data_IF_810182460585
#
_entry.id   IF_810182460585
#
_cell.length_a   1.000
_cell.length_b   1.000
_cell.length_c   1.000
_cell.angle_alpha   90.00
_cell.angle_beta   90.00
_cell.angle_gamma   90.00
#
_symmetry.space_group_name_H-M   'P 1'
#
loop_
_entity.id
_entity.type
_entity.pdbx_description
1 polymer ?
#
# COMPACT_ATOMS: atom_id res chain seq x y z
N UNK A 1 -9.30 31.41 -39.08
CA UNK A 1 -10.03 30.33 -38.38
C UNK A 1 -9.64 30.09 -36.99
N UNK A 2 -8.26 30.15 -36.30
CA UNK A 2 -7.92 29.57 -35.13
C UNK A 2 -9.08 30.28 -34.01
N UNK A 3 -9.29 31.20 -33.93
CA UNK A 3 -10.29 31.67 -32.59
C UNK A 3 -11.82 30.90 -32.61
N UNK A 4 -11.98 30.42 -33.39
CA UNK A 4 -13.91 29.73 -33.18
C UNK A 4 -13.23 28.56 -32.80
N UNK A 5 -12.21 27.67 -32.88
CA UNK A 5 -11.83 25.80 -32.39
C UNK A 5 -11.44 26.26 -31.07
N UNK A 6 -11.20 27.18 -30.77
CA UNK A 6 -10.81 27.66 -29.17
C UNK A 6 -11.52 27.92 -28.47
N UNK A 7 -13.08 28.26 -28.62
CA UNK A 7 -14.38 28.59 -28.26
C UNK A 7 -15.23 27.02 -27.92
N UNK A 8 -15.16 26.35 -28.84
CA UNK A 8 -15.94 25.04 -29.26
C UNK A 8 -14.88 24.19 -28.01
N UNK A 9 -13.52 24.50 -27.50
CA UNK A 9 -13.25 23.41 -26.73
C UNK A 9 -13.65 23.51 -24.90
N UNK A 10 -13.54 24.94 -24.89
CA UNK A 10 -13.90 25.50 -23.49
C UNK A 10 -15.08 25.27 -23.19
N UNK A 11 -16.22 25.37 -24.06
CA UNK A 11 -17.80 25.22 -24.16
C UNK A 11 -17.72 23.91 -23.68
N UNK A 12 -16.99 22.73 -24.60
CA UNK A 12 -17.24 21.49 -24.17
C UNK A 12 -16.67 20.67 -22.94
N UNK A 13 -15.70 21.54 -22.08
CA UNK A 13 -15.39 21.68 -20.85
C UNK A 13 -16.17 21.27 -20.17
N UNK A 14 -16.38 23.28 -20.14
CA UNK A 14 -17.63 23.60 -19.15
C UNK A 14 -18.65 22.88 -19.16
N UNK A 15 -19.52 22.65 -20.37
CA UNK A 15 -20.12 21.00 -20.49
C UNK A 15 -20.23 20.46 -19.98
N UNK A 16 -18.69 19.13 -20.09
CA UNK A 16 -19.01 18.07 -19.39
C UNK A 16 -18.71 18.46 -17.63
N UNK A 17 -18.07 19.53 -16.96
CA UNK A 17 -18.07 19.82 -15.82
C UNK A 17 -19.16 20.19 -14.92
N UNK A 18 -20.46 20.93 -15.80
CA UNK A 18 -21.67 20.71 -15.77
C UNK A 18 -22.86 19.55 -15.61
N UNK A 19 -21.94 18.58 -16.56
CA UNK A 19 -22.93 17.87 -16.65
C UNK A 19 -22.47 16.53 -15.60
N UNK A 20 -21.41 16.67 -15.48
CA UNK A 20 -20.47 15.65 -13.95
C UNK A 20 -21.20 16.33 -13.03
N UNK A 21 -21.14 17.74 -12.79
CA UNK A 21 -21.84 17.99 -11.24
C UNK A 21 -23.06 17.69 -11.12
N UNK A 22 -23.84 18.00 -12.59
CA UNK A 22 -25.51 17.77 -12.16
C UNK A 22 -25.69 16.27 -12.00
N UNK A 23 -24.95 15.15 -12.50
CA UNK A 23 -25.47 14.20 -12.62
C UNK A 23 -24.76 13.48 -11.33
N UNK A 24 -24.23 13.89 -10.48
CA UNK A 24 -23.90 14.07 -9.13
C UNK A 24 -25.06 14.33 -8.59
N UNK A 25 -26.04 15.79 -8.68
CA UNK A 25 -26.36 16.18 -7.94
C UNK A 25 -28.29 15.38 -7.73
N UNK A 26 -28.06 14.69 -8.97
CA UNK A 26 -29.33 14.43 -9.24
C UNK A 26 -29.20 12.39 -8.77
N UNK A 27 -28.02 12.01 -8.57
CA UNK A 27 -27.78 10.66 -8.08
C UNK A 27 -27.82 10.63 -6.73
N UNK A 28 -28.08 11.41 -6.17
CA UNK A 28 -27.56 11.14 -4.91
C UNK A 28 -28.66 11.58 -3.75
N UNK A 29 -29.29 11.39 -2.71
CA UNK A 29 -30.65 11.50 -1.83
C UNK A 29 -29.62 12.78 -0.89
N UNK A 30 -30.62 14.06 -0.58
CA UNK A 30 -29.87 14.47 0.28
C UNK A 30 -29.98 13.82 1.97
N UNK A 31 -28.69 14.08 2.50
CA UNK A 31 -28.13 15.04 3.09
C UNK A 31 -26.53 14.86 2.46
N UNK A 32 -26.72 13.89 1.93
CA UNK A 32 -25.04 13.71 1.43
C UNK A 32 -24.09 15.04 0.76
N UNK A 33 -24.96 16.06 0.49
CA UNK A 33 -24.01 17.10 0.40
C UNK A 33 -23.46 17.71 1.03
N UNK A 34 -23.87 17.71 2.59
CA UNK A 34 -23.32 18.44 3.89
C UNK A 34 -21.97 17.76 3.50
N UNK A 35 -21.24 18.59 3.26
CA UNK A 35 -19.52 18.10 3.89
C UNK A 35 -18.88 17.68 2.60
N UNK A 36 -18.50 17.61 1.40
CA UNK A 36 -17.40 17.71 0.82
C UNK A 36 -16.28 18.50 1.74
N UNK A 37 -15.58 18.05 2.53
CA UNK A 37 -14.67 18.97 3.07
C UNK A 37 -13.40 18.87 2.10
N UNK A 38 -12.63 20.13 2.49
CA UNK A 38 -11.42 20.44 1.92
C UNK A 38 -10.46 19.37 2.01
N UNK A 39 -10.35 18.45 3.42
CA UNK A 39 -9.93 17.34 3.72
C UNK A 39 -10.25 16.17 3.07
N UNK A 40 -11.21 15.95 2.72
CA UNK A 40 -11.84 15.09 2.02
C UNK A 40 -11.04 15.14 0.48
N UNK A 41 -10.95 16.25 -0.06
CA UNK A 41 -10.13 16.15 -1.62
C UNK A 41 -8.25 16.39 -1.38
N UNK A 42 -7.98 16.94 0.19
CA UNK A 42 -6.55 16.69 0.15
C UNK A 42 -6.22 15.31 0.67
N UNK A 43 -7.23 14.14 0.79
CA UNK A 43 -6.96 13.13 1.23
C UNK A 43 -7.19 12.10 -0.38
N UNK A 44 -8.16 12.78 -1.05
CA UNK A 44 -8.09 11.68 -2.68
C UNK A 44 -7.03 12.13 -3.41
N UNK A 45 -6.56 13.64 -3.45
CA UNK A 45 -4.98 13.65 -3.92
C UNK A 45 -3.77 12.91 -3.59
N UNK A 46 -4.25 13.10 -2.33
CA UNK A 46 -2.66 12.19 -1.78
C UNK A 46 -2.59 10.41 -1.63
N UNK A 47 -4.02 9.85 -1.91
CA UNK A 47 -4.06 8.61 -2.03
C UNK A 47 -3.73 8.34 -3.36
N UNK A 48 -4.46 9.24 -4.57
CA UNK A 48 -4.01 9.12 -6.02
C UNK A 48 -2.50 8.85 -6.67
N UNK A 49 -1.89 10.14 -5.62
CA UNK A 49 -0.39 10.25 -5.89
C UNK A 49 0.28 8.83 -5.13
N UNK A 50 0.26 8.08 -3.81
CA UNK A 50 0.70 7.13 -3.37
C UNK A 50 0.27 5.93 -4.01
N UNK A 51 -1.08 5.64 -4.47
CA UNK A 51 -1.70 5.04 -5.79
C UNK A 51 -0.51 4.66 -7.02
N UNK A 52 -0.27 5.82 -7.31
CA UNK A 52 0.81 5.86 -8.70
C UNK A 52 2.02 5.54 -8.56
N UNK A 53 2.63 5.83 -7.03
CA UNK A 53 3.88 5.32 -6.40
C UNK A 53 3.68 3.57 -6.49
N UNK A 54 2.75 2.80 -5.94
CA UNK A 54 2.17 1.73 -5.72
C UNK A 54 2.57 1.23 -7.43
N UNK A 55 2.24 1.85 -7.91
CA UNK A 55 2.00 0.59 -9.56
C UNK A 55 3.71 0.75 -9.70
N UNK A 56 3.76 2.19 -10.17
CA UNK A 56 5.23 2.44 -10.49
C UNK A 56 6.45 1.55 -9.43
N UNK A 57 6.34 1.63 -8.10
CA UNK A 57 7.65 0.47 -7.56
C UNK A 57 6.83 -1.06 -8.02
N UNK A 58 5.66 -1.64 -8.00
CA UNK A 58 5.10 -2.41 -8.46
C UNK A 58 5.65 -3.28 -9.53
N UNK A 59 5.75 -2.52 -10.80
CA UNK A 59 6.31 -2.61 -12.16
C UNK A 59 7.81 -2.53 -11.69
N UNK A 60 8.41 -1.66 -11.17
CA UNK A 60 9.66 -2.12 -10.89
C UNK A 60 10.24 -3.08 -10.42
N UNK A 61 9.54 -4.03 -9.55
CA UNK A 61 9.50 -4.85 -8.45
C UNK A 61 10.33 -4.61 -7.29
N UNK A 62 9.97 -2.77 -7.06
CA UNK A 62 11.09 -2.63 -5.56
C UNK A 62 10.08 -2.60 -4.73
N UNK A 63 10.36 -3.89 -4.06
CA UNK A 63 9.75 -4.26 -2.50
C UNK A 63 9.62 -3.66 -1.37
N UNK A 64 10.82 -2.80 -1.25
CA UNK A 64 11.07 -2.07 -0.36
C UNK A 64 10.10 -1.33 -0.54
N UNK A 65 10.37 -0.28 -1.26
CA UNK A 65 9.82 0.90 -1.96
C UNK A 65 8.04 0.99 -2.07
N UNK A 66 7.69 -0.38 -2.40
CA UNK A 66 6.17 -0.85 -2.42
C UNK A 66 5.84 -0.77 -1.23
N UNK A 67 6.62 -1.32 -0.02
CA UNK A 67 6.05 -1.74 1.47
C UNK A 67 5.95 0.07 1.46
N UNK A 68 7.03 0.97 1.59
CA UNK A 68 6.97 1.91 2.32
C UNK A 68 5.91 2.38 1.84
N UNK A 69 5.26 3.31 0.39
CA UNK A 69 4.09 3.24 0.04
C UNK A 69 3.12 2.83 0.49
N UNK A 70 2.61 1.77 0.90
CA UNK A 70 1.75 0.88 1.48
C UNK A 70 1.31 1.09 2.68
N UNK A 71 2.52 1.26 3.60
CA UNK A 71 2.49 1.89 4.89
C UNK A 71 1.98 3.27 5.23
N UNK A 72 2.35 3.92 3.95
CA UNK A 72 2.01 5.77 4.07
C UNK A 72 0.39 5.40 3.53
N UNK A 73 0.09 4.96 2.44
CA UNK A 73 -1.24 4.68 2.47
C UNK A 73 -1.96 4.28 3.35
N UNK A 74 -1.59 3.53 4.58
CA UNK A 74 -2.26 3.25 5.74
C UNK A 74 -2.26 4.28 6.61
N UNK A 75 -1.22 5.13 6.86
CA UNK A 75 -0.99 6.19 7.75
C UNK A 75 -2.07 7.09 7.00
N UNK A 76 -2.04 7.81 6.18
CA UNK A 76 -3.20 8.60 5.47
C UNK A 76 -4.34 7.87 6.02
N UNK A 77 -4.59 6.67 5.69
CA UNK A 77 -6.07 6.50 6.08
C UNK A 77 -6.59 6.60 7.54
N UNK A 78 -5.30 5.90 8.16
CA UNK A 78 -5.78 6.27 9.81
C UNK A 78 -5.80 7.49 10.55
N UNK A 79 -5.26 8.27 9.56
CA UNK A 79 -5.07 10.00 9.73
C UNK A 79 -6.47 10.65 9.67
N UNK A 80 -7.01 10.07 8.59
CA UNK A 80 -8.23 10.61 7.88
C UNK A 80 -9.33 9.82 8.70
N UNK A 81 -9.60 8.35 9.07
CA UNK A 81 -10.45 7.95 9.46
C UNK A 81 -10.62 8.00 11.09
N UNK A 82 -9.29 8.36 11.55
CA UNK A 82 -9.18 8.05 13.27
C UNK A 82 -8.87 6.77 14.10
N UNK A 83 -9.00 5.96 12.92
CA UNK A 83 -9.14 4.11 13.05
C UNK A 83 -7.62 3.63 12.84
N UNK A 84 -7.23 2.79 13.74
CA UNK A 84 -5.63 2.51 14.02
C UNK A 84 -6.10 0.66 13.26
N UNK A 85 -5.00 0.75 12.82
CA UNK A 85 -5.56 -0.96 11.80
C UNK A 85 -4.17 -1.25 12.75
N UNK A 86 -4.72 -2.91 13.26
CA UNK A 86 -3.68 -3.45 13.65
C UNK A 86 -3.18 -5.01 12.01
N UNK A 87 -1.97 -4.14 12.12
CA UNK A 87 -0.94 -5.27 10.87
C UNK A 87 -1.30 -6.64 11.76
N UNK A 88 -1.25 -7.01 12.64
CA UNK A 88 -0.86 -8.54 12.73
C UNK A 88 -2.49 -9.19 12.09
N UNK A 89 -3.67 -8.37 12.96
CA UNK A 89 -4.94 -9.01 12.20
C UNK A 89 -5.31 -8.80 10.94
N UNK A 90 -4.96 -8.09 10.12
CA UNK A 90 -4.83 -7.70 9.30
C UNK A 90 -3.84 -8.53 7.91
N UNK A 91 -3.22 -9.69 8.58
CA UNK A 91 -2.08 -10.53 7.91
C UNK A 91 -2.61 -11.83 7.97
N UNK A 92 -3.21 -11.94 9.47
CA UNK A 92 -3.82 -13.51 9.75
C UNK A 92 -5.13 -13.24 9.09
N UNK A 93 -5.86 -12.45 8.78
CA UNK A 93 -7.51 -12.15 8.05
C UNK A 93 -6.60 -12.70 6.27
N UNK A 94 -5.83 -11.41 6.01
CA UNK A 94 -5.19 -12.21 4.22
C UNK A 94 -4.49 -13.31 4.24
N UNK A 95 -3.74 -14.01 5.29
CA UNK A 95 -3.68 -15.57 5.62
C UNK A 95 -4.89 -16.99 5.31
N UNK A 96 -6.38 -16.13 6.07
CA UNK A 96 -7.20 -17.04 5.66
C UNK A 96 -7.82 -17.13 4.74
N UNK A 97 -7.87 -15.92 4.01
CA UNK A 97 -8.75 -15.63 2.77
C UNK A 97 -7.98 -16.07 1.57
N UNK A 98 -6.31 -15.86 2.10
CA UNK A 98 -5.74 -16.57 0.57
C UNK A 98 -5.84 -18.29 0.17
N UNK A 99 -5.87 -19.10 1.40
CA UNK A 99 -5.95 -19.98 1.97
C UNK A 99 -7.40 -20.20 1.42
N UNK A 100 -8.47 -19.89 1.75
CA UNK A 100 -10.13 -20.02 1.33
C UNK A 100 -9.79 -19.74 -0.27
N UNK A 101 -9.41 -19.48 -0.91
CA UNK A 101 -8.88 -19.05 -2.19
C UNK A 101 -7.73 -20.41 -3.10
N UNK A 102 -7.64 -21.20 -2.37
CA UNK A 102 -6.71 -22.33 -2.55
C UNK A 102 -5.10 -21.92 -2.94
N UNK A 103 -4.66 -20.64 -2.41
CA UNK A 103 -3.49 -20.64 -2.12
C UNK A 103 -2.89 -21.63 -1.17
N UNK A 104 -1.53 -22.06 -2.07
CA UNK A 104 -0.71 -22.89 -1.69
C UNK A 104 0.62 -22.29 -0.60
N UNK A 105 0.60 -20.95 -0.35
CA UNK A 105 2.20 -20.74 0.11
C UNK A 105 1.83 -21.01 1.57
N UNK A 106 2.87 -21.55 1.67
CA UNK A 106 3.18 -22.07 3.15
C UNK A 106 3.05 -21.28 4.88
N UNK A 107 2.65 -21.60 5.47
CA UNK A 107 2.79 -20.82 6.63
C UNK A 107 3.57 -20.16 7.23
N UNK A 108 4.68 -21.06 7.38
CA UNK A 108 6.53 -20.60 7.26
C UNK A 108 6.46 -19.46 6.41
N UNK A 109 6.68 -19.20 5.15
CA UNK A 109 7.14 -18.18 4.14
C UNK A 109 6.09 -17.18 4.73
N UNK A 110 4.79 -16.82 4.79
CA UNK A 110 3.56 -15.79 5.13
C UNK A 110 4.05 -15.44 6.31
N UNK A 111 4.78 -16.14 7.65
CA UNK A 111 5.40 -15.88 8.74
C UNK A 111 6.46 -14.91 8.42
N UNK A 112 7.66 -15.26 7.45
CA UNK A 112 8.63 -14.74 7.01
C UNK A 112 8.44 -12.94 6.66
N UNK A 113 7.46 -13.16 5.56
CA UNK A 113 7.05 -11.90 4.93
C UNK A 113 6.56 -10.93 6.42
N UNK A 114 5.49 -11.37 7.38
CA UNK A 114 4.93 -10.89 8.06
C UNK A 114 6.48 -10.26 9.23
N UNK A 115 7.33 -11.17 9.38
CA UNK A 115 8.63 -10.47 9.90
C UNK A 115 8.99 -9.45 9.71
N UNK A 116 9.46 -9.18 8.12
CA UNK A 116 9.89 -8.15 7.23
C UNK A 116 8.96 -7.37 7.29
N UNK A 117 7.81 -6.99 7.26
CA UNK A 117 6.79 -5.77 7.40
C UNK A 117 7.03 -5.52 8.92
N UNK A 118 6.53 -6.16 9.39
CA UNK A 118 6.87 -5.70 11.09
C UNK A 118 8.03 -5.42 10.96
N UNK A 119 9.27 -5.57 11.08
CA UNK A 119 10.80 -4.42 11.07
C UNK A 119 11.23 -3.13 10.29
N UNK A 120 10.17 -3.37 9.22
CA UNK A 120 9.89 -1.86 8.33
C UNK A 120 9.20 -0.57 9.68
N UNK A 121 7.93 -1.58 9.87
CA UNK A 121 6.62 -1.06 11.26
C UNK A 121 7.96 0.31 11.74
N UNK A 122 8.58 -1.00 12.30
CA UNK A 122 9.23 -0.97 13.92
C UNK A 122 10.26 0.57 13.45
N UNK A 123 11.38 0.16 12.33
CA UNK A 123 12.36 1.10 11.96
C UNK A 123 11.43 2.28 11.22
N UNK A 124 10.34 2.74 10.42
CA UNK A 124 9.72 3.88 11.09
C UNK A 124 8.92 4.39 11.82
N UNK A 125 8.59 3.88 12.54
CA UNK A 125 8.97 3.94 14.13
C UNK A 125 9.31 5.38 15.26
N UNK A 126 10.70 3.78 14.87
CA UNK A 126 11.70 4.47 15.48
C UNK A 126 12.66 5.20 14.69
N UNK A 127 12.40 5.67 13.26
CA UNK A 127 12.89 6.87 12.71
C UNK A 127 11.74 8.03 13.39
N UNK A 128 10.52 7.91 13.30
CA UNK A 128 10.00 8.87 13.60
C UNK A 128 9.92 9.81 15.12
N UNK A 129 10.45 8.72 16.22
CA UNK A 129 10.95 9.15 17.42
C UNK A 129 12.01 9.71 17.51
N UNK A 130 12.65 9.23 16.80
CA UNK A 130 14.05 10.41 16.92
C UNK A 130 13.95 11.56 16.06
N UNK A 131 13.32 11.52 14.99
CA UNK A 131 12.90 13.12 14.40
C UNK A 131 12.10 13.66 15.70
N UNK A 132 11.09 13.37 15.98
CA UNK A 132 10.39 14.28 17.44
C UNK A 132 11.56 14.44 18.38
N UNK A 133 12.71 13.71 19.07
CA UNK A 133 13.38 13.64 19.51
C UNK A 133 14.32 14.78 19.19
N UNK A 134 14.95 14.68 18.39
CA UNK A 134 15.72 15.74 17.51
C UNK A 134 15.10 17.16 17.16
N UNK A 135 13.58 17.45 17.23
CA UNK A 135 12.88 18.76 17.17
C UNK A 135 12.87 19.21 18.22
N UNK A 136 12.90 17.85 19.66
CA UNK A 136 12.82 18.74 20.94
C UNK A 136 14.35 19.18 21.72
N UNK A 137 15.05 18.47 21.42
CA UNK A 137 16.81 18.95 21.54
C UNK A 137 17.14 20.15 20.75
N UNK A 138 16.77 20.11 19.96
CA UNK A 138 17.42 21.28 19.15
C UNK A 138 18.64 20.89 18.76
N UNK A 139 19.20 20.29 18.12
CA UNK A 139 21.09 19.54 18.44
C UNK A 139 21.52 20.85 17.04
N UNK A 140 22.48 21.22 17.51
CA UNK A 140 23.76 22.25 16.43
C UNK A 140 24.29 20.85 15.08
N UNK A 141 23.91 19.41 15.31
CA UNK A 141 24.38 18.93 14.17
C UNK A 141 22.83 18.97 13.01
N UNK A 142 23.29 18.15 11.87
CA UNK A 142 22.10 18.05 11.17
C UNK A 142 21.40 16.71 11.80
N UNK A 143 20.19 16.30 10.79
CA UNK A 143 19.29 15.02 11.50
C UNK A 143 19.72 14.12 10.67
N UNK A 144 20.83 13.96 10.06
CA UNK A 144 21.13 12.46 9.26
C UNK A 144 22.26 12.64 10.20
N UNK A 145 23.20 13.04 10.84
CA UNK A 145 24.07 12.75 12.13
C UNK A 145 23.17 12.67 13.10
N UNK A 146 22.19 13.08 13.25
CA UNK A 146 21.78 13.01 15.13
C UNK A 146 20.99 11.20 14.51
N UNK A 147 20.61 10.90 13.36
CA UNK A 147 20.25 9.80 13.52
C UNK A 147 20.70 8.43 13.54
N UNK A 148 22.56 8.87 12.51
CA UNK A 148 23.19 7.91 12.76
C UNK A 148 24.03 7.75 14.43
N UNK A 149 24.25 8.72 14.97
CA UNK A 149 24.59 8.80 16.10
C UNK A 149 23.60 8.18 17.31
N UNK A 150 22.42 8.14 16.80
CA UNK A 150 21.28 7.27 17.88
C UNK A 150 21.35 5.67 17.34
N UNK A 151 21.48 5.48 15.81
CA UNK A 151 21.52 4.10 15.59
C UNK A 151 22.93 3.88 16.12
N UNK A 152 23.83 4.56 16.04
CA UNK A 152 25.34 3.47 16.76
C UNK A 152 25.56 3.56 18.16
N UNK A 153 24.56 4.50 19.08
CA UNK A 153 23.73 3.94 20.28
C UNK A 153 23.75 2.79 20.25
N UNK A 154 22.69 2.35 19.81
CA UNK A 154 21.37 1.10 19.56
C UNK A 154 22.31 -0.21 19.17
N UNK A 155 23.44 -0.09 18.31
CA UNK A 155 24.16 -0.82 17.34
C UNK A 155 24.90 -1.72 18.76
N UNK A 156 24.62 -1.41 20.16
CA UNK A 156 25.72 -2.49 20.98
C UNK A 156 24.59 -4.21 20.53
N UNK A 157 23.58 -4.40 20.11
CA UNK A 157 22.75 -5.40 20.19
C UNK A 157 22.53 -6.35 19.43
N UNK A 158 22.66 -5.95 17.88
CA UNK A 158 21.45 -6.84 16.80
C UNK A 158 22.62 -6.74 15.48
N UNK A 159 23.63 -7.62 15.66
CA UNK A 159 24.50 -8.23 13.98
C UNK A 159 24.19 -9.63 14.01
N UNK A 160 23.24 -9.11 12.36
CA UNK A 160 23.60 -10.72 11.30
C UNK A 160 22.33 -11.45 11.79
N UNK A 161 21.06 -10.98 11.14
CA UNK A 161 20.17 -11.91 10.87
C UNK A 161 20.27 -11.78 9.38
N UNK A 162 21.22 -12.80 8.93
CA UNK A 162 21.05 -13.04 7.24
C UNK A 162 19.38 -13.19 7.15
N UNK A 163 19.07 -12.46 6.24
CA UNK A 163 17.54 -12.70 5.75
C UNK A 163 17.33 -13.23 4.67
N UNK A 164 16.80 -14.44 5.11
CA UNK A 164 16.32 -15.64 4.39
C UNK A 164 15.74 -15.17 3.11
N UNK A 165 16.04 -15.31 1.90
CA UNK A 165 15.43 -14.33 0.69
C UNK A 165 14.27 -14.80 0.41
N UNK A 166 13.12 -13.91 0.37
CA UNK A 166 11.75 -14.39 0.32
C UNK A 166 11.51 -14.20 -1.24
N UNK A 167 10.79 -14.76 -1.62
CA UNK A 167 10.56 -14.39 -3.24
C UNK A 167 9.75 -13.19 -3.32
N UNK A 168 10.76 -12.68 -3.91
CA UNK A 168 9.90 -11.18 -4.16
C UNK A 168 8.45 -11.27 -4.53
N UNK A 169 7.72 -12.30 -5.70
CA UNK A 169 6.50 -12.29 -5.89
C UNK A 169 5.65 -12.23 -4.75
N UNK A 170 5.93 -13.11 -3.68
CA UNK A 170 5.29 -13.51 -2.71
C UNK A 170 5.40 -12.34 -1.70
N UNK A 171 6.53 -11.45 -1.61
CA UNK A 171 6.33 -9.99 -0.84
C UNK A 171 5.62 -8.99 -1.73
N UNK A 172 5.54 -8.76 -2.56
CA UNK A 172 4.80 -8.13 -3.52
C UNK A 172 3.55 -8.36 -3.31
N UNK A 173 2.96 -9.56 -3.10
CA UNK A 173 1.50 -9.83 -3.55
C UNK A 173 1.03 -9.73 -2.21
N UNK A 174 1.95 -9.95 -1.34
CA UNK A 174 1.39 -9.65 0.33
C UNK A 174 0.54 -8.48 0.72
N UNK A 175 1.93 -7.37 0.01
CA UNK A 175 2.65 -5.97 0.62
C UNK A 175 1.09 -5.63 -0.86
N UNK A 176 0.53 -5.90 -1.28
CA UNK A 176 -0.44 -5.62 -2.16
C UNK A 176 -1.96 -6.00 -1.87
N UNK A 177 -1.84 -6.82 -1.01
CA UNK A 177 -3.07 -7.29 -0.46
C UNK A 177 -3.33 -6.31 0.83
N UNK A 178 -2.37 -6.35 1.40
CA UNK A 178 -2.42 -5.57 2.55
C UNK A 178 -2.73 -4.00 2.42
N UNK A 179 -2.25 -3.47 1.07
CA UNK A 179 -2.49 -1.87 0.83
C UNK A 179 -3.66 -2.29 0.24
N UNK A 180 -4.26 -2.74 -0.68
CA UNK A 180 -5.73 -3.14 -0.63
C UNK A 180 -6.65 -3.25 0.48
N UNK A 181 -6.46 -4.11 0.89
CA UNK A 181 -6.98 -3.94 2.55
C UNK A 181 -7.47 -2.53 2.91
N UNK A 182 -6.52 -1.81 3.36
CA UNK A 182 -6.14 -1.10 3.53
C UNK A 182 -7.04 0.09 2.91
N UNK A 183 -6.73 0.16 1.68
CA UNK A 183 -8.21 1.18 0.64
C UNK A 183 -9.44 0.75 0.70
N UNK A 184 -10.06 -0.49 0.61
CA UNK A 184 -10.96 -1.06 1.04
C UNK A 184 -11.94 -0.66 2.40
N UNK A 185 -10.91 -0.79 3.73
CA UNK A 185 -11.49 -0.56 4.92
C UNK A 185 -11.93 1.18 4.63
N UNK A 186 -11.26 2.25 4.14
CA UNK A 186 -12.09 3.75 3.54
C UNK A 186 -12.76 3.62 2.30
N UNK A 187 -12.63 2.86 1.64
CA UNK A 187 -14.25 2.74 0.72
C UNK A 187 -15.61 3.53 0.76
N UNK A 188 -15.87 2.85 1.66
CA UNK A 188 -17.28 3.58 2.89
C UNK A 188 -17.88 4.75 3.05
N UNK A 189 -16.27 5.60 3.23
CA UNK A 189 -16.43 7.19 3.49
C UNK A 189 -15.79 7.83 2.33
N UNK A 190 -14.85 7.14 1.56
CA UNK A 190 -14.35 8.01 0.23
C UNK A 190 -14.25 6.92 -0.58
N UNK A 191 -15.23 6.67 -1.37
CA UNK A 191 -15.79 5.87 -2.43
C UNK A 191 -14.90 5.82 -3.78
N UNK A 192 -14.23 6.49 -4.25
CA UNK A 192 -12.61 6.88 -5.00
C UNK A 192 -11.97 5.98 -4.66
N UNK A 193 -11.76 5.51 -3.56
CA UNK A 193 -10.35 4.61 -3.26
C UNK A 193 -10.96 2.75 -3.30
N UNK A 194 -12.21 2.83 -3.51
CA UNK A 194 -12.54 1.26 -3.84
C UNK A 194 -12.14 0.74 -5.05
N UNK A 195 -12.11 1.13 -6.43
CA UNK A 195 -11.45 0.26 -7.72
C UNK A 195 -10.10 0.21 -7.26
N UNK A 196 -9.03 1.64 -7.21
CA UNK A 196 -7.64 0.72 -6.67
C UNK A 196 -7.65 -0.47 -5.59
N UNK A 197 -8.19 -0.24 -4.44
CA UNK A 197 -8.24 -1.62 -3.35
C UNK A 197 -8.88 -2.62 -3.59
N UNK A 198 -9.63 -2.64 -4.13
CA UNK A 198 -10.12 -3.56 -5.49
C UNK A 198 -9.23 -4.29 -6.21
N UNK A 199 -8.76 -3.40 -7.55
CA UNK A 199 -7.44 -3.62 -8.46
C UNK A 199 -6.29 -4.07 -7.26
N UNK A 200 -5.43 -4.05 -6.57
CA UNK A 200 -4.28 -4.07 -5.28
C UNK A 200 -4.98 -5.62 -5.00
N UNK A 201 -6.24 -5.78 -4.47
CA UNK A 201 -6.30 -7.12 -3.97
C UNK A 201 -6.34 -8.11 -4.84
N UNK A 202 -6.81 -8.24 -5.86
CA UNK A 202 -7.00 -8.79 -7.12
C UNK A 202 -5.79 -9.25 -7.90
N UNK A 203 -5.09 -8.20 -8.13
CA UNK A 203 -3.58 -8.62 -8.36
C UNK A 203 -2.57 -9.07 -6.99
N UNK A 204 -3.17 -9.35 -6.04
CA UNK A 204 -2.04 -9.54 -4.88
C UNK A 204 -2.93 -10.69 -4.92
N UNK A 205 -3.84 -11.36 -4.89
CA UNK A 205 -4.50 -12.77 -4.65
C UNK A 205 -3.82 -13.81 -6.33
N UNK A 206 -4.31 -12.83 -7.39
CA UNK A 206 -3.73 -13.42 -8.84
C UNK A 206 -2.48 -14.17 -8.49
N UNK A 207 -1.40 -13.18 -8.20
CA UNK A 207 0.31 -13.37 -7.77
C UNK A 207 0.76 -14.68 -6.80
N UNK A 208 -0.34 -14.28 -5.25
CA UNK A 208 -0.37 -15.44 -5.16
C UNK A 208 -0.48 -17.19 -5.48
N UNK A 209 -1.81 -17.16 -6.36
CA UNK A 209 -2.32 -18.19 -7.23
C UNK A 209 -0.83 -18.62 -7.95
N UNK A 210 -0.64 -17.81 -8.76
CA UNK A 210 0.92 -17.67 -9.76
C UNK A 210 2.06 -18.50 -9.65
N UNK A 211 2.36 -18.16 -8.32
CA UNK A 211 3.30 -18.73 -7.54
C UNK A 211 2.88 -20.01 -6.50
N UNK A 212 1.57 -20.31 -6.72
CA UNK A 212 1.09 -21.66 -6.46
C UNK A 212 1.42 -22.86 -7.32
N UNK A 213 1.44 -22.43 -8.69
CA UNK A 213 1.14 -23.03 -9.84
C UNK A 213 2.35 -23.16 -10.20
N UNK A 214 3.44 -22.72 -10.56
CA UNK A 214 4.98 -21.97 -10.33
C UNK A 214 5.68 -23.35 -9.72
N UNK A 215 5.12 -23.40 -8.12
CA UNK A 215 5.74 -24.25 -7.26
C UNK A 215 5.48 -25.61 -7.66
N UNK A 216 4.18 -26.00 -7.95
CA UNK A 216 3.65 -27.19 -8.23
C UNK A 216 4.15 -27.85 -9.72
N UNK A 217 4.38 -27.17 -10.70
CA UNK A 217 4.71 -27.43 -11.82
C UNK A 217 6.40 -27.45 -11.74
N UNK A 218 6.98 -27.14 -10.87
CA UNK A 218 8.38 -27.55 -10.31
C UNK A 218 8.55 -28.64 -9.66
N UNK A 219 7.82 -29.07 -8.84
CA UNK A 219 7.88 -30.77 -8.18
C UNK A 219 7.71 -31.61 -9.19
N UNK A 220 6.71 -31.39 -10.00
CA UNK A 220 6.52 -32.43 -10.79
C UNK A 220 7.39 -33.03 -11.93
N UNK A 221 7.93 -31.73 -12.39
CA UNK A 221 9.40 -31.76 -13.30
C UNK A 221 10.56 -32.55 -12.44
N UNK A 222 11.03 -32.23 -11.22
CA UNK A 222 11.42 -32.50 -10.17
C UNK A 222 11.43 -34.14 -10.06
N UNK A 223 10.00 -34.44 -9.53
CA UNK A 223 9.58 -36.15 -9.47
C UNK A 223 9.73 -37.29 -11.16
N UNK A 224 9.92 -36.24 -11.90
CA UNK A 224 9.90 -37.04 -13.06
C UNK A 224 11.48 -36.93 -13.62
N UNK A 225 12.67 -36.62 -13.26
CA UNK A 225 13.52 -36.26 -13.33
C UNK A 225 14.52 -37.41 -12.46
N UNK A 226 13.97 -38.25 -11.64
CA UNK A 226 14.43 -39.27 -10.16
C UNK A 226 13.99 -40.39 -10.88
N UNK A 227 13.39 -40.34 -11.97
CA UNK A 227 12.76 -41.92 -12.03
C UNK A 227 13.64 -42.44 -13.88
N UNK A 228 14.92 -41.50 -14.41
CA UNK A 228 15.62 -41.81 -15.38
C UNK A 228 16.83 -42.66 -14.23
#
# INVERSE_FOLDING_TARGET
MDRIFKSMYFNNVLLSCVLIAFSLAVITPPPAYAQVNLNDVNFGIRIQKLKGQVWKYKNKLDSNKLLDTVLEIRSEIEAYTGHKFNLDKELDRIEKESKKKGSKVSKTEFNRVRKLIKSEEKKKHKRAAYIASYLDEAPSISFDEYEELCLAAAHGQNQGQAQEEIPIKLFIAITLLLGGSFLMFAAPICPIVALPGETMMGLGFGMLLDQGIDKFQGRISKTASIKE
#
